data_IF_294360587698
#
_entry.id   IF_294360587698
#
_cell.length_a   1.000
_cell.length_b   1.000
_cell.length_c   1.000
_cell.angle_alpha   90.00
_cell.angle_beta   90.00
_cell.angle_gamma   90.00
#
_symmetry.space_group_name_H-M   'P 1'
#
loop_
_entity.id
_entity.type
_entity.pdbx_description
1 polymer ?
#
# COMPACT_ATOMS: atom_id res chain seq x y z
N UNK A 1 -5.34 -15.68 25.79
CA UNK A 1 -4.70 -15.61 24.68
C UNK A 1 -5.51 -14.57 23.91
N UNK A 2 -5.11 -13.16 23.27
CA UNK A 2 -5.84 -12.24 22.74
C UNK A 2 -5.15 -12.43 21.27
N UNK A 3 -4.85 -13.35 20.83
CA UNK A 3 -4.28 -13.62 19.23
C UNK A 3 -4.46 -14.77 19.17
N UNK A 4 -5.23 -14.70 17.93
CA UNK A 4 -5.15 -16.26 17.03
C UNK A 4 -4.88 -15.91 15.42
N UNK A 5 -3.86 -16.80 15.13
CA UNK A 5 -3.72 -16.57 13.45
C UNK A 5 -4.30 -18.03 13.33
N UNK A 6 -5.49 -17.10 12.23
CA UNK A 6 -5.82 -18.40 11.45
C UNK A 6 -5.50 -18.39 10.12
N UNK A 7 -5.43 -19.28 9.28
CA UNK A 7 -5.34 -19.62 7.67
C UNK A 7 -6.58 -19.08 6.79
N UNK A 8 -6.26 -18.51 5.95
CA UNK A 8 -7.70 -17.40 5.67
C UNK A 8 -8.32 -18.19 4.37
N UNK A 9 -8.70 -19.40 4.80
CA UNK A 9 -9.83 -20.07 4.08
C UNK A 9 -11.45 -19.22 4.38
N UNK A 10 -11.79 -19.67 3.64
CA UNK A 10 -13.28 -19.01 3.07
C UNK A 10 -14.23 -18.86 4.22
N UNK A 11 -14.41 -20.39 4.84
CA UNK A 11 -15.59 -20.72 5.72
C UNK A 11 -15.16 -20.20 7.06
N UNK A 12 -13.66 -20.06 7.60
CA UNK A 12 -12.89 -19.42 8.52
C UNK A 12 -13.14 -18.03 8.76
N UNK A 13 -12.92 -17.58 7.32
CA UNK A 13 -12.53 -15.62 7.28
C UNK A 13 -14.49 -15.36 7.29
N UNK A 14 -15.49 -16.26 6.98
CA UNK A 14 -16.87 -15.62 6.79
C UNK A 14 -17.50 -16.03 8.50
N UNK A 15 -16.92 -16.85 9.00
CA UNK A 15 -17.41 -17.15 10.61
C UNK A 15 -16.68 -16.32 10.93
N UNK A 16 -15.51 -15.81 11.05
CA UNK A 16 -14.62 -14.69 11.68
C UNK A 16 -15.39 -13.34 11.63
N UNK A 17 -15.85 -12.97 10.37
CA UNK A 17 -16.53 -11.53 9.83
C UNK A 17 -17.81 -12.02 10.45
N UNK A 18 -19.05 -12.65 10.85
CA UNK A 18 -20.40 -12.62 11.28
C UNK A 18 -20.44 -12.42 12.84
N UNK A 19 -19.00 -12.42 13.39
CA UNK A 19 -18.73 -11.80 15.09
C UNK A 19 -18.05 -10.44 15.33
N UNK A 20 -17.38 -10.13 14.20
CA UNK A 20 -16.27 -9.08 14.03
C UNK A 20 -17.00 -7.64 14.31
N UNK A 21 -16.48 -6.89 15.42
CA UNK A 21 -16.98 -5.76 15.71
C UNK A 21 -16.20 -4.35 14.77
N UNK A 22 -14.12 -5.07 14.61
CA UNK A 22 -14.02 -4.27 13.69
C UNK A 22 -12.85 -5.09 12.99
N UNK A 23 -12.91 -4.66 11.48
CA UNK A 23 -11.97 -5.06 10.32
C UNK A 23 -11.41 -4.25 10.27
N UNK A 24 -10.00 -4.58 9.81
CA UNK A 24 -8.88 -4.17 9.74
C UNK A 24 -8.04 -4.67 8.36
N UNK A 25 -8.65 -3.76 7.59
CA UNK A 25 -8.27 -4.43 6.01
C UNK A 25 -6.51 -3.78 5.97
N UNK A 26 -5.37 -4.88 5.68
CA UNK A 26 -4.27 -4.63 5.76
C UNK A 26 -3.82 -5.60 4.77
N UNK A 27 -3.97 -5.39 3.54
CA UNK A 27 -3.76 -6.10 2.39
C UNK A 27 -2.70 -5.53 1.68
N UNK A 28 -1.63 -5.85 1.17
CA UNK A 28 -0.44 -4.81 0.29
C UNK A 28 -0.14 -5.65 -0.76
N UNK A 29 -0.04 -5.49 -1.58
CA UNK A 29 0.79 -5.75 -2.95
C UNK A 29 1.68 -5.20 -3.17
N UNK A 30 3.27 -4.94 -3.75
CA UNK A 30 4.37 -4.16 -3.58
C UNK A 30 4.02 -3.76 -4.92
N UNK A 31 3.45 -1.65 -5.11
CA UNK A 31 4.02 -1.56 -6.37
C UNK A 31 2.69 -2.07 -7.57
N UNK A 32 1.59 -2.11 -7.17
CA UNK A 32 0.27 -2.34 -7.50
C UNK A 32 -0.71 -1.90 -6.94
N UNK A 33 -1.77 -1.57 -7.11
CA UNK A 33 -3.24 -1.60 -6.51
C UNK A 33 -3.65 -2.58 -5.60
N UNK A 34 -3.91 -2.13 -4.87
CA UNK A 34 -4.59 -3.21 -3.58
C UNK A 34 -5.53 -4.39 -4.26
N UNK A 35 -5.81 -5.66 -4.07
CA UNK A 35 -6.52 -6.38 -4.51
C UNK A 35 -7.67 -6.02 -3.34
N UNK A 36 -9.29 -6.05 -3.78
CA UNK A 36 -10.17 -6.25 -2.95
C UNK A 36 -10.32 -7.82 -2.61
N UNK A 37 -10.39 -7.81 -1.10
CA UNK A 37 -10.00 -9.27 -0.85
C UNK A 37 -11.47 -9.90 0.39
N UNK A 38 -12.29 -8.20 0.47
CA UNK A 38 -13.54 -8.78 1.19
C UNK A 38 -14.35 -7.83 0.05
N UNK A 39 -15.32 -8.86 -0.30
CA UNK A 39 -16.47 -8.69 -1.02
C UNK A 39 -17.46 -7.88 -0.32
N UNK A 40 -18.53 -7.33 -1.24
CA UNK A 40 -19.74 -6.92 -0.85
C UNK A 40 -20.84 -7.88 0.31
N UNK A 41 -20.68 -9.10 -0.52
CA UNK A 41 -21.50 -10.14 0.37
C UNK A 41 -20.97 -10.44 1.54
N UNK A 42 -20.11 -10.29 1.77
CA UNK A 42 -18.82 -10.39 3.06
C UNK A 42 -19.06 -9.37 3.96
N UNK A 43 -19.31 -7.90 3.29
CA UNK A 43 -19.77 -6.87 4.32
C UNK A 43 -20.53 -6.75 5.37
N UNK A 44 -22.25 -7.60 4.23
CA UNK A 44 -22.70 -7.58 4.33
C UNK A 44 -23.51 -8.63 5.40
N UNK A 45 -22.85 -9.48 5.62
CA UNK A 45 -22.76 -10.32 6.80
C UNK A 45 -22.19 -10.13 7.72
N UNK A 46 -21.58 -8.70 8.14
CA UNK A 46 -21.16 -8.18 9.25
C UNK A 46 -22.16 -7.54 10.17
N UNK A 47 -21.64 -7.87 11.67
CA UNK A 47 -22.95 -7.05 12.25
C UNK A 47 -23.25 -5.12 12.14
N UNK A 48 -24.52 -4.93 12.35
CA UNK A 48 -24.81 -3.37 12.11
C UNK A 48 -24.20 -2.97 13.15
N UNK A 49 -23.51 -1.70 12.84
CA UNK A 49 -22.66 -0.89 13.61
C UNK A 49 -21.25 -1.15 13.95
N UNK A 50 -20.71 -2.70 13.13
CA UNK A 50 -19.38 -2.77 13.19
C UNK A 50 -18.60 -1.99 12.13
N UNK A 51 -17.33 -1.85 12.70
CA UNK A 51 -16.02 -0.30 12.53
C UNK A 51 -15.00 -1.11 11.13
N UNK A 52 -14.70 -0.40 9.91
CA UNK A 52 -14.24 -0.59 9.01
C UNK A 52 -12.93 -0.13 8.75
N UNK A 53 -11.94 -0.05 9.27
CA UNK A 53 -10.45 0.53 8.69
C UNK A 53 -10.07 -0.50 8.24
N UNK A 54 -9.42 0.62 6.64
CA UNK A 54 -8.95 -0.25 5.61
C UNK A 54 -7.68 0.76 5.20
N UNK A 55 -6.55 0.55 5.43
CA UNK A 55 -4.75 0.57 6.04
C UNK A 55 -4.55 0.60 4.31
N UNK A 56 -5.50 -0.03 3.64
CA UNK A 56 -4.68 -0.07 2.43
C UNK A 56 -5.66 0.55 1.03
N UNK A 57 -5.89 1.96 2.12
CA UNK A 57 -6.62 2.97 1.11
C UNK A 57 -5.73 3.99 0.15
N UNK A 58 -4.24 3.66 0.98
CA UNK A 58 -3.62 4.35 -0.22
C UNK A 58 -3.09 4.20 -1.61
N UNK A 59 -3.66 2.63 -1.45
CA UNK A 59 -3.49 1.92 -2.88
C UNK A 59 -4.53 1.45 -3.61
N UNK A 60 -5.61 2.50 -2.92
CA UNK A 60 -7.16 2.16 -3.60
C UNK A 60 -8.00 1.47 -2.45
N UNK A 61 -7.63 0.63 -1.49
CA UNK A 61 -8.10 -0.05 -0.44
C UNK A 61 -8.06 -1.54 -0.90
N UNK A 62 -8.36 -2.30 0.25
CA UNK A 62 -8.68 -3.97 0.04
C UNK A 62 -10.11 -4.34 0.19
N UNK A 63 -11.05 -3.26 0.41
CA UNK A 63 -12.19 -4.15 1.27
C UNK A 63 -13.15 -3.10 0.39
N UNK A 64 -14.26 -4.18 0.00
CA UNK A 64 -15.52 -3.71 -0.98
C UNK A 64 -16.37 -2.31 -0.57
N UNK A 65 -16.15 -1.24 -1.43
CA UNK A 65 -16.86 0.15 -0.69
C UNK A 65 -15.28 0.79 0.03
N UNK A 66 -14.80 0.89 0.08
CA UNK A 66 -13.94 1.24 0.35
C UNK A 66 -13.57 2.56 -0.38
N UNK A 67 -13.24 4.10 0.20
CA UNK A 67 -13.10 5.46 -0.63
C UNK A 67 -12.90 6.05 0.08
N UNK A 68 -11.59 6.24 0.11
CA UNK A 68 -10.74 7.55 0.70
C UNK A 68 -11.60 8.68 1.46
N UNK A 69 -11.50 8.75 2.59
CA UNK A 69 -11.76 9.59 3.87
C UNK A 69 -11.02 11.10 4.17
N UNK A 70 -11.41 11.88 4.56
CA UNK A 70 -10.84 13.05 5.28
C UNK A 70 -9.98 13.37 7.13
N UNK A 71 -9.30 13.79 7.47
CA UNK A 71 -10.00 13.89 8.82
C UNK A 71 -10.86 14.76 9.46
N UNK A 72 -11.62 15.97 8.24
CA UNK A 72 -13.10 16.49 8.63
C UNK A 72 -13.94 15.70 8.81
N UNK A 73 -14.11 14.46 7.87
CA UNK A 73 -14.78 13.87 7.53
C UNK A 73 -14.47 12.11 7.12
N UNK A 74 -14.32 11.70 8.70
CA UNK A 74 -13.07 10.18 8.26
C UNK A 74 -14.40 9.43 8.58
N UNK A 75 -15.49 9.35 8.46
CA UNK A 75 -16.03 8.20 8.29
C UNK A 75 -17.17 8.17 7.48
N UNK A 76 -18.07 7.23 7.06
CA UNK A 76 -19.42 7.22 6.05
C UNK A 76 -19.87 5.76 6.40
N UNK A 77 -21.44 5.43 6.10
CA UNK A 77 -21.86 4.20 6.32
C UNK A 77 -22.42 3.70 4.87
N UNK A 78 -22.20 2.38 4.82
CA UNK A 78 -22.60 1.07 4.08
C UNK A 78 -23.23 0.04 4.78
N UNK A 79 -24.40 0.15 4.27
CA UNK A 79 -25.37 -1.13 5.07
C UNK A 79 -25.03 -1.34 6.48
N UNK A 80 -25.13 -0.07 7.12
CA UNK A 80 -25.29 0.08 8.73
C UNK A 80 -23.98 -0.40 9.42
N UNK A 81 -22.59 -0.52 8.15
CA UNK A 81 -21.06 -0.82 8.58
C UNK A 81 -20.77 0.68 8.59
N UNK A 82 -20.06 0.97 9.59
CA UNK A 82 -19.01 2.45 9.68
C UNK A 82 -17.64 2.61 9.20
N UNK A 83 -17.30 2.84 7.82
CA UNK A 83 -15.97 2.95 7.30
C UNK A 83 -15.20 3.92 7.93
N UNK A 84 -13.86 3.71 7.87
CA UNK A 84 -12.74 4.45 8.29
C UNK A 84 -11.94 4.30 7.04
N UNK A 85 -11.49 5.10 6.12
CA UNK A 85 -10.62 5.07 5.34
C UNK A 85 -10.06 6.44 4.76
N UNK A 86 -9.16 6.47 6.28
CA UNK A 86 -8.21 7.87 6.08
C UNK A 86 -6.91 7.60 5.41
N UNK A 87 -6.43 8.30 4.57
CA UNK A 87 -5.50 7.88 3.52
C UNK A 87 -4.26 8.88 4.75
N UNK A 88 -2.58 8.30 4.58
CA UNK A 88 -1.42 8.99 5.12
C UNK A 88 -2.02 9.11 6.67
N UNK A 89 -2.62 7.68 7.01
CA UNK A 89 -2.66 7.88 8.30
C UNK A 89 -1.45 8.05 9.73
N UNK A 90 0.31 7.43 8.97
CA UNK A 90 1.26 8.34 9.55
C UNK A 90 1.33 9.78 9.80
N UNK A 91 1.12 10.41 8.95
CA UNK A 91 0.84 11.68 9.02
C UNK A 91 0.35 12.71 10.65
N UNK A 92 -0.58 11.62 10.69
CA UNK A 92 -1.35 12.60 11.87
C UNK A 92 -0.19 11.98 13.44
N UNK A 93 1.08 11.65 12.71
CA UNK A 93 2.30 10.97 13.82
C UNK A 93 3.12 11.38 13.14
N UNK A 94 3.40 12.92 13.09
CA UNK A 94 4.47 13.85 12.05
C UNK A 94 5.84 13.59 12.73
N UNK A 95 5.72 13.49 14.06
CA UNK A 95 7.50 13.76 14.73
C UNK A 95 7.69 11.94 14.44
N UNK A 96 7.02 10.89 14.91
CA UNK A 96 7.13 9.52 15.13
C UNK A 96 7.53 8.90 13.47
N UNK A 97 6.58 9.16 12.91
CA UNK A 97 6.83 8.96 10.99
C UNK A 97 7.72 9.79 10.68
N UNK A 98 8.22 10.90 11.20
CA UNK A 98 9.36 10.95 10.23
C UNK A 98 10.42 10.87 10.58
N UNK A 99 10.53 10.47 12.20
CA UNK A 99 12.00 9.75 12.77
C UNK A 99 12.28 8.76 11.94
N UNK A 100 11.01 7.45 11.91
CA UNK A 100 10.44 6.19 11.04
C UNK A 100 11.14 6.47 9.77
N UNK A 101 10.45 7.26 9.43
CA UNK A 101 10.86 7.29 7.35
C UNK A 101 12.46 7.92 7.27
N UNK A 102 12.84 8.77 8.21
CA UNK A 102 14.14 8.90 7.70
C UNK A 102 15.49 8.11 8.22
N UNK A 103 15.01 7.29 9.47
CA UNK A 103 15.55 6.53 9.81
C UNK A 103 15.88 5.42 8.65
N UNK A 104 15.13 4.70 8.12
CA UNK A 104 15.16 4.46 6.68
C UNK A 104 15.71 4.91 5.45
N UNK A 105 15.50 6.02 5.14
CA UNK A 105 15.59 6.72 4.05
C UNK A 105 17.58 7.09 3.57
N UNK A 106 17.53 7.97 5.10
CA UNK A 106 19.02 8.14 5.46
C UNK A 106 20.03 7.61 4.40
N UNK A 107 20.14 6.56 4.65
CA UNK A 107 21.77 5.62 4.27
C UNK A 107 21.47 5.77 2.77
N UNK A 108 20.55 5.98 1.77
CA UNK A 108 20.57 5.96 0.36
C UNK A 108 20.26 7.34 0.13
N UNK A 109 20.21 7.97 1.02
CA UNK A 109 20.13 9.79 0.99
C UNK A 109 21.85 10.16 0.94
N UNK A 110 22.32 9.46 2.04
CA UNK A 110 23.75 10.01 1.61
C UNK A 110 24.58 9.02 0.85
N UNK A 111 24.04 7.82 0.76
CA UNK A 111 25.18 7.30 -0.49
C UNK A 111 24.83 7.76 -2.11
N UNK A 112 23.46 8.87 -2.39
CA UNK A 112 23.21 9.32 -3.45
C UNK A 112 24.02 10.54 -3.31
N UNK A 113 24.09 11.45 -2.19
CA UNK A 113 24.81 12.42 -2.35
C UNK A 113 26.06 12.43 -2.23
N UNK A 114 26.77 11.36 -1.88
CA UNK A 114 28.72 11.66 -2.25
C UNK A 114 28.67 10.60 -3.23
N UNK A 115 27.89 10.15 -3.89
CA UNK A 115 28.38 8.93 -5.04
C UNK A 115 27.89 9.15 -6.09
N UNK A 116 26.93 9.77 -6.24
CA UNK A 116 25.37 10.37 -7.00
C UNK A 116 24.97 9.49 -7.68
N UNK A 117 23.98 9.91 -8.31
CA UNK A 117 22.34 8.97 -8.51
C UNK A 117 22.59 7.70 -9.43
N UNK A 118 23.30 8.14 -10.83
CA UNK A 118 24.03 6.87 -11.49
C UNK A 118 25.14 6.19 -11.51
N UNK A 119 26.03 6.75 -10.09
CA UNK A 119 26.68 5.60 -10.38
C UNK A 119 26.38 4.30 -9.00
N UNK A 120 25.38 4.91 -8.16
CA UNK A 120 24.31 4.26 -7.19
C UNK A 120 23.52 3.26 -8.26
N UNK A 121 23.68 3.68 -9.18
CA UNK A 121 22.47 2.63 -9.89
C UNK A 121 23.10 1.83 -10.78
N UNK A 122 23.92 2.14 -10.99
CA UNK A 122 25.33 1.21 -11.78
C UNK A 122 25.81 0.21 -10.87
N UNK A 123 26.30 0.89 -9.95
CA UNK A 123 26.56 -0.34 -8.61
C UNK A 123 25.64 -1.03 -8.43
N UNK A 124 24.37 -0.50 -8.37
CA UNK A 124 23.45 -1.45 -7.96
C UNK A 124 22.73 -2.51 -8.79
N UNK A 125 22.50 -2.19 -10.36
CA UNK A 125 22.65 -3.48 -10.91
C UNK A 125 23.60 -4.21 -11.31
N UNK A 126 25.01 -3.86 -11.07
CA UNK A 126 25.96 -4.71 -10.88
C UNK A 126 25.97 -5.96 -9.38
N UNK A 127 25.32 -5.00 -8.90
CA UNK A 127 25.29 -6.21 -6.95
C UNK A 127 23.91 -6.30 -7.38
N UNK A 128 23.12 -6.47 -6.33
CA UNK A 128 21.73 -6.91 -5.56
C UNK A 128 20.01 -6.61 -6.06
N UNK A 129 20.48 -5.61 -7.46
CA UNK A 129 19.70 -4.48 -7.65
C UNK A 129 18.88 -4.08 -7.07
N UNK A 130 18.59 -3.97 -5.77
CA UNK A 130 17.97 -3.42 -4.71
C UNK A 130 17.22 -1.84 -4.68
N UNK A 131 18.33 -1.22 -5.01
CA UNK A 131 18.28 0.01 -5.17
C UNK A 131 17.56 0.45 -6.74
N UNK A 132 17.95 -0.27 -7.73
CA UNK A 132 17.47 0.37 -8.79
C UNK A 132 15.56 -0.58 -8.83
N UNK A 133 15.45 -0.91 -8.17
CA UNK A 133 14.04 -1.38 -8.01
C UNK A 133 13.00 -0.30 -7.74
N UNK A 134 13.61 0.34 -6.97
CA UNK A 134 13.06 1.97 -6.64
C UNK A 134 12.89 2.69 -7.75
N UNK A 135 13.56 2.60 -8.64
CA UNK A 135 13.47 3.53 -9.68
C UNK A 135 12.03 3.81 -10.30
N UNK A 136 11.50 4.78 -10.26
CA UNK A 136 10.25 4.73 -10.86
C UNK A 136 9.90 5.50 -12.57
N UNK A 137 11.26 6.59 -12.88
CA UNK A 137 11.52 6.95 -14.42
C UNK A 137 12.79 7.83 -14.44
N UNK A 138 13.69 7.65 -15.26
CA UNK A 138 14.71 7.98 -15.44
C UNK A 138 14.93 7.97 -17.03
N UNK A 139 15.80 9.53 -17.15
CA UNK A 139 16.14 9.75 -18.94
C UNK A 139 14.56 9.88 -19.39
N UNK A 140 13.61 10.32 -19.42
CA UNK A 140 12.37 10.49 -19.58
C UNK A 140 11.57 9.13 -20.44
N UNK A 141 12.14 8.05 -19.58
CA UNK A 141 11.17 6.93 -19.58
C UNK A 141 10.95 6.41 -18.73
N UNK A 142 9.99 5.44 -18.45
CA UNK A 142 9.30 4.96 -17.09
C UNK A 142 10.43 3.77 -16.82
N UNK A 143 10.85 3.46 -15.83
CA UNK A 143 11.61 2.21 -15.68
C UNK A 143 11.02 1.03 -14.93
N UNK A 144 9.48 1.31 -14.15
CA UNK A 144 8.74 0.66 -13.48
C UNK A 144 7.86 -0.09 -13.94
N UNK A 145 7.60 -1.06 -14.64
CA UNK A 145 6.89 -1.74 -15.49
C UNK A 145 5.40 -1.48 -14.85
N UNK A 146 5.51 -2.04 -13.72
CA UNK A 146 3.85 -1.98 -12.89
C UNK A 146 3.20 -0.33 -13.23
N UNK A 147 3.66 0.35 -13.23
CA UNK A 147 3.37 1.78 -13.30
C UNK A 147 3.14 2.39 -14.61
N UNK A 148 4.07 1.37 -15.69
CA UNK A 148 3.91 1.54 -17.05
C UNK A 148 2.33 0.84 -17.75
N UNK A 149 2.01 -0.34 -16.93
CA UNK A 149 1.34 -1.00 -17.28
C UNK A 149 -0.03 -0.41 -16.53
N UNK A 150 -0.37 -0.35 -14.87
CA UNK A 150 -1.11 0.44 -14.94
C UNK A 150 -1.81 2.15 -15.16
N UNK A 151 -0.60 2.40 -15.96
CA UNK A 151 -0.87 4.20 -16.38
C UNK A 151 -1.54 3.96 -18.00
N UNK A 152 -1.12 3.02 -18.64
CA UNK A 152 -1.72 2.20 -19.96
C UNK A 152 -0.09 3.01 -21.02
N UNK A 153 0.52 3.03 -20.19
CA UNK A 153 2.02 3.92 -21.05
C UNK A 153 2.99 3.14 -20.88
N UNK A 154 3.10 1.40 -21.78
CA UNK A 154 4.13 0.65 -22.10
C UNK A 154 4.45 1.08 -23.02
N UNK A 155 4.63 1.99 -23.81
CA UNK A 155 5.35 2.49 -25.07
C UNK A 155 6.53 3.83 -24.47
N UNK A 156 6.01 3.89 -23.62
CA UNK A 156 7.44 5.04 -22.22
C UNK A 156 8.06 3.92 -21.45
N UNK A 157 7.92 2.80 -21.39
CA UNK A 157 8.50 1.71 -20.34
C UNK A 157 10.28 1.55 -21.41
N UNK A 158 11.20 1.56 -20.58
CA UNK A 158 12.19 0.97 -20.91
C UNK A 158 12.97 0.70 -19.85
N UNK A 159 13.48 -0.36 -19.39
CA UNK A 159 14.35 -1.19 -18.35
C UNK A 159 15.38 -0.47 -18.09
N UNK A 160 15.69 -0.11 -16.63
CA UNK A 160 16.72 0.81 -16.53
C UNK A 160 18.26 0.25 -16.49
N UNK A 161 18.05 -1.07 -17.24
CA UNK A 161 19.71 -1.70 -17.21
C UNK A 161 19.81 -1.55 -18.88
N UNK A 162 18.89 -0.40 -19.58
CA UNK A 162 19.11 -0.22 -21.09
C UNK A 162 19.62 1.62 -21.28
N UNK A 163 19.12 1.98 -19.89
CA UNK A 163 19.85 3.66 -19.65
C UNK A 163 21.03 4.02 -18.86
N UNK A 164 21.45 2.84 -18.38
CA UNK A 164 23.00 2.85 -17.71
C UNK A 164 24.06 2.73 -18.08
#
# INVERSE_FOLDING_TARGET
KNFEALVPEKEVFETALKECNLLVGAVLVAGTKAPVVVSEEQIKMMKDGSVIVDVSIDQGGCIWGSRATSHSEPVYNIYNKIFCCIPNIPGQVSRQSTMALTSATLPYLKRMATEGVHEVLKKSLAGDGRFAKGLNAYKGHITYQSVARDLGMMEEFKPVSELI
#
